data_IF_171526369225
#
_entry.id   IF_171526369225
#
_cell.length_a   1.000
_cell.length_b   1.000
_cell.length_c   1.000
_cell.angle_alpha   90.00
_cell.angle_beta   90.00
_cell.angle_gamma   90.00
#
_symmetry.space_group_name_H-M   'P 1'
#
loop_
_entity.id
_entity.type
_entity.pdbx_description
1 polymer ?
#
# COMPACT_ATOMS: atom_id res chain seq x y z
N UNK A 1 -33.70 18.03 -1.53
CA UNK A 1 -32.01 17.86 -1.59
C UNK A 1 -31.13 18.12 -0.13
N UNK A 2 -30.55 17.23 0.20
CA UNK A 2 -30.02 17.20 1.07
C UNK A 2 -29.05 17.87 1.49
N UNK A 3 -28.57 19.27 1.84
CA UNK A 3 -27.37 19.88 2.00
C UNK A 3 -26.40 19.08 3.13
N UNK A 4 -25.18 18.53 2.32
CA UNK A 4 -24.29 17.90 3.27
C UNK A 4 -23.33 19.15 3.69
N UNK A 5 -23.46 19.32 5.00
CA UNK A 5 -22.87 20.63 5.59
C UNK A 5 -21.13 20.35 5.55
N UNK A 6 -20.62 21.16 5.49
CA UNK A 6 -18.99 20.94 5.70
C UNK A 6 -18.85 20.03 6.90
N UNK A 7 -17.89 18.71 5.92
CA UNK A 7 -17.59 17.60 7.40
C UNK A 7 -16.86 18.31 8.45
N UNK A 8 -16.96 18.94 9.41
CA UNK A 8 -15.95 19.40 10.66
C UNK A 8 -14.85 17.78 10.64
N UNK A 9 -13.58 17.98 10.05
CA UNK A 9 -12.09 16.82 10.14
C UNK A 9 -12.02 16.75 11.78
N UNK A 10 -12.12 16.21 12.16
CA UNK A 10 -12.07 16.23 13.58
C UNK A 10 -10.56 16.10 13.65
N UNK A 11 -9.80 17.21 14.83
CA UNK A 11 -8.21 17.08 15.17
C UNK A 11 -8.03 15.88 16.64
N UNK A 12 -8.14 14.61 16.26
CA UNK A 12 -8.20 13.68 17.00
C UNK A 12 -6.55 13.36 17.82
N UNK A 13 -6.21 12.97 18.47
CA UNK A 13 -5.27 12.28 18.82
C UNK A 13 -4.90 11.35 18.26
N UNK A 14 -3.32 10.45 18.10
CA UNK A 14 -3.18 9.38 17.55
C UNK A 14 -3.46 8.19 17.88
N UNK A 15 -3.97 8.11 19.38
CA UNK A 15 -4.55 6.58 19.86
C UNK A 15 -5.83 6.47 19.40
N UNK A 16 -6.33 7.76 19.45
CA UNK A 16 -8.15 7.73 18.83
C UNK A 16 -7.98 7.72 17.47
N UNK A 17 -7.32 8.31 17.03
CA UNK A 17 -7.17 7.85 15.36
C UNK A 17 -7.29 6.46 14.81
N UNK A 18 -6.13 5.25 16.02
CA UNK A 18 -6.01 4.71 15.62
C UNK A 18 -7.07 3.48 16.18
N UNK A 19 -7.75 3.76 17.15
CA UNK A 19 -9.58 3.46 17.91
C UNK A 19 -10.34 3.59 16.55
N UNK A 20 -10.50 4.48 16.13
CA UNK A 20 -11.42 5.22 15.18
C UNK A 20 -11.01 4.03 14.20
N UNK A 21 -10.46 4.31 13.63
CA UNK A 21 -9.74 3.48 12.34
C UNK A 21 -10.19 1.77 12.45
N UNK A 22 -9.48 0.97 13.91
CA UNK A 22 -9.90 -0.41 14.05
C UNK A 22 -11.15 -0.76 13.98
N UNK A 23 -12.05 0.17 15.29
CA UNK A 23 -13.43 0.20 15.20
C UNK A 23 -14.52 0.41 13.59
N UNK A 24 -13.58 1.07 12.71
CA UNK A 24 -14.05 0.98 11.28
C UNK A 24 -14.52 -0.20 10.91
N UNK A 25 -12.98 -0.55 10.25
CA UNK A 25 -12.57 -2.20 10.34
C UNK A 25 -13.26 -3.09 10.66
N UNK A 26 -13.27 -3.23 12.27
CA UNK A 26 -14.17 -4.25 12.59
C UNK A 26 -15.43 -4.20 12.12
N UNK A 27 -16.76 -2.89 11.96
CA UNK A 27 -17.68 -2.84 11.50
C UNK A 27 -17.85 -3.64 10.24
N UNK A 28 -16.81 -3.45 9.04
CA UNK A 28 -16.53 -3.77 7.85
C UNK A 28 -16.85 -5.25 7.58
N UNK A 29 -18.24 -5.94 7.28
CA UNK A 29 -18.37 -7.09 6.98
C UNK A 29 -18.16 -7.49 5.49
N UNK A 30 -17.72 -8.77 5.73
CA UNK A 30 -17.66 -9.36 3.87
C UNK A 30 -18.98 -9.54 3.45
N UNK A 31 -19.41 -9.99 2.40
CA UNK A 31 -20.42 -10.44 1.80
C UNK A 31 -21.55 -11.12 2.36
N UNK A 32 -20.23 -12.01 2.99
CA UNK A 32 -21.36 -13.12 4.14
C UNK A 32 -21.22 -13.13 5.65
N UNK A 33 -21.15 -11.67 5.11
CA UNK A 33 -21.51 -11.43 7.19
C UNK A 33 -20.70 -11.35 8.28
N UNK A 34 -19.20 -12.04 7.66
CA UNK A 34 -18.26 -12.29 8.35
C UNK A 34 -16.87 -10.97 8.69
N UNK A 35 -16.56 -11.24 9.83
CA UNK A 35 -15.50 -9.99 9.81
C UNK A 35 -14.45 -9.99 8.76
N UNK A 36 -14.42 -8.71 7.84
CA UNK A 36 -13.34 -8.57 7.12
C UNK A 36 -11.92 -8.89 7.98
N UNK A 37 -11.14 -9.70 7.31
CA UNK A 37 -9.41 -9.67 7.63
C UNK A 37 -8.78 -9.12 6.87
N UNK A 38 -9.10 -8.14 5.65
CA UNK A 38 -8.70 -7.41 4.78
C UNK A 38 -9.18 -6.24 4.80
N UNK A 39 -9.20 -5.18 4.71
CA UNK A 39 -9.43 -3.65 3.89
C UNK A 39 -8.99 -2.63 3.56
N UNK A 40 -9.04 -2.09 2.04
CA UNK A 40 -8.52 -0.88 2.36
C UNK A 40 -9.45 0.30 2.27
N UNK A 41 -8.51 1.51 2.75
CA UNK A 41 -9.01 2.76 3.03
C UNK A 41 -8.75 3.66 2.01
N UNK A 42 -9.06 4.51 1.45
CA UNK A 42 -8.52 5.83 0.94
C UNK A 42 -8.17 6.42 2.03
N UNK A 43 -7.61 7.69 1.21
CA UNK A 43 -6.59 8.32 1.89
C UNK A 43 -7.54 9.43 2.29
N UNK A 44 -8.77 9.81 1.33
CA UNK A 44 -9.60 10.90 1.80
C UNK A 44 -10.72 10.11 3.30
N UNK A 45 -11.20 8.76 3.28
CA UNK A 45 -11.81 8.27 4.19
C UNK A 45 -10.81 8.55 5.00
N UNK A 46 -9.51 8.42 5.65
CA UNK A 46 -8.66 8.25 6.64
C UNK A 46 -9.33 9.70 7.19
N UNK A 47 -8.40 10.55 6.30
CA UNK A 47 -8.14 12.15 6.53
C UNK A 47 -9.96 12.68 7.11
N UNK A 48 -10.87 12.29 6.38
CA UNK A 48 -12.41 12.81 7.00
C UNK A 48 -12.25 11.94 8.39
N UNK A 49 -12.32 10.50 8.73
CA UNK A 49 -12.24 10.00 10.29
C UNK A 49 -11.45 10.68 11.13
N UNK A 50 -10.27 11.04 10.81
CA UNK A 50 -9.12 10.65 12.27
C UNK A 50 -8.39 12.48 11.60
N UNK A 51 -9.13 13.14 11.14
CA UNK A 51 -8.98 14.86 10.33
C UNK A 51 -7.16 14.91 9.86
N UNK A 52 -6.16 13.81 9.92
CA UNK A 52 -5.11 13.70 10.48
C UNK A 52 -4.51 13.06 9.01
N UNK A 53 -3.11 13.62 8.13
CA UNK A 53 -2.60 13.03 7.48
C UNK A 53 -1.88 12.37 8.04
N UNK A 54 -1.27 11.17 7.33
CA UNK A 54 -0.30 10.48 7.43
C UNK A 54 1.09 11.18 6.99
N UNK A 55 1.76 11.16 8.21
CA UNK A 55 2.81 12.76 8.45
C UNK A 55 3.95 12.13 8.90
N UNK A 56 5.51 11.65 8.59
CA UNK A 56 6.59 11.48 9.01
C UNK A 56 6.95 10.13 9.22
N UNK A 57 7.73 9.44 9.21
CA UNK A 57 8.35 7.72 10.37
C UNK A 57 7.80 7.56 11.21
N UNK A 58 8.19 8.69 12.13
CA UNK A 58 7.48 8.55 13.72
C UNK A 58 5.84 8.11 13.22
N UNK A 59 5.32 9.00 12.92
CA UNK A 59 3.83 8.87 13.46
C UNK A 59 3.32 7.68 12.71
N UNK A 60 4.03 7.06 11.59
CA UNK A 60 3.78 5.87 10.87
C UNK A 60 4.33 4.70 11.77
N UNK A 61 5.40 4.72 12.41
CA UNK A 61 5.69 3.64 13.50
C UNK A 61 4.64 3.59 14.50
N UNK A 62 4.40 4.37 15.44
CA UNK A 62 3.56 4.89 16.46
C UNK A 62 1.97 4.58 16.03
N UNK A 63 1.72 4.97 15.15
CA UNK A 63 0.33 4.49 14.68
C UNK A 63 0.20 3.27 14.24
N UNK A 64 1.27 2.35 13.55
CA UNK A 64 1.41 1.15 13.36
C UNK A 64 1.13 0.35 14.12
N UNK A 65 2.10 0.69 15.29
CA UNK A 65 1.90 0.31 17.01
C UNK A 65 0.75 -0.20 17.40
N UNK A 66 0.23 0.98 17.91
CA UNK A 66 -1.31 1.27 18.16
C UNK A 66 -2.47 0.52 17.30
N UNK A 67 -2.57 0.51 15.64
CA UNK A 67 -2.81 -0.74 15.65
C UNK A 67 -2.82 -2.11 15.56
N UNK A 68 -1.67 -2.23 15.84
CA UNK A 68 -1.16 -3.88 15.94
C UNK A 68 -1.44 -4.65 17.21
N UNK A 69 -1.78 -3.39 18.45
CA UNK A 69 -2.18 -3.66 19.63
C UNK A 69 -3.36 -4.47 19.44
N UNK A 70 -4.16 -3.61 18.70
CA UNK A 70 -5.96 -3.32 18.27
C UNK A 70 -5.57 -4.77 17.05
N UNK A 71 -4.81 -5.53 17.20
CA UNK A 71 -4.69 -6.63 15.91
C UNK A 71 -5.07 -6.82 14.84
N UNK A 72 -4.29 -5.35 14.07
CA UNK A 72 -4.19 -4.95 12.60
C UNK A 72 -2.78 -4.37 12.36
N UNK A 73 -2.19 -5.22 11.23
CA UNK A 73 -1.03 -4.83 10.36
C UNK A 73 -1.73 -3.49 9.24
N UNK A 74 -0.96 -2.56 9.55
CA UNK A 74 -1.34 -1.63 8.74
C UNK A 74 -0.03 -1.47 7.43
N UNK A 75 -0.78 -1.73 5.99
CA UNK A 75 0.61 -1.43 4.78
C UNK A 75 0.84 -0.37 4.32
N UNK A 76 0.88 0.63 3.55
CA UNK A 76 0.95 1.99 2.79
C UNK A 76 1.18 1.28 1.53
N UNK A 77 0.00 1.91 0.34
CA UNK A 77 0.01 1.41 -0.41
C UNK A 77 -0.55 2.70 -1.25
N UNK A 78 0.05 2.68 -2.52
CA UNK A 78 0.42 4.56 -3.44
C UNK A 78 -0.66 4.93 -3.56
N UNK A 79 -2.24 4.51 -3.03
CA UNK A 79 -3.08 5.59 -3.13
C UNK A 79 -4.09 5.25 -2.28
N UNK A 80 -3.84 4.23 -1.59
CA UNK A 80 -4.59 4.00 0.28
C UNK A 80 -4.20 3.49 0.87
N UNK A 81 -4.73 3.18 2.42
CA UNK A 81 -4.00 2.63 3.19
C UNK A 81 -4.73 1.08 3.16
N UNK A 82 -3.82 -0.10 3.39
CA UNK A 82 -4.23 -1.28 3.51
C UNK A 82 -4.15 -2.12 5.33
N UNK A 83 -5.14 -2.44 5.59
CA UNK A 83 -5.43 -3.04 6.77
C UNK A 83 -5.76 -4.36 6.72
N UNK A 84 -5.00 -5.46 7.41
CA UNK A 84 -5.10 -6.98 7.63
C UNK A 84 -5.22 -7.36 8.66
N UNK A 85 -6.02 -8.26 8.98
CA UNK A 85 -6.37 -8.91 10.51
C UNK A 85 -4.80 -9.23 11.02
N UNK A 86 -3.89 -9.08 12.11
CA UNK A 86 -3.05 -9.90 12.68
C UNK A 86 -2.79 -10.94 13.14
N UNK A 87 -4.22 -11.82 13.46
CA UNK A 87 -4.68 -13.28 13.30
C UNK A 87 -4.92 -13.66 12.03
N UNK A 88 -4.88 -13.21 11.02
CA UNK A 88 -4.59 -14.06 9.70
C UNK A 88 -3.59 -14.03 9.18
N UNK A 89 -2.25 -13.51 10.05
CA UNK A 89 -1.02 -14.05 9.54
C UNK A 89 -0.49 -15.07 9.84
N UNK A 90 -1.04 -15.54 10.78
CA UNK A 90 -0.77 -17.18 11.28
C UNK A 90 -1.42 -18.11 10.36
N UNK A 91 -2.18 -17.79 9.11
CA UNK A 91 -2.51 -18.95 8.62
C UNK A 91 -1.27 -18.51 6.86
N UNK A 92 -0.33 -17.23 6.79
CA UNK A 92 0.51 -17.37 6.17
C UNK A 92 1.46 -18.52 6.02
N UNK A 93 1.74 -18.69 4.89
CA UNK A 93 2.52 -20.10 4.47
C UNK A 93 3.81 -19.19 5.09
N UNK A 94 4.50 -20.24 6.33
CA UNK A 94 6.08 -19.64 6.64
C UNK A 94 7.10 -20.01 5.24
N UNK A 95 7.63 -19.72 4.72
CA UNK A 95 8.98 -19.57 4.19
C UNK A 95 10.04 -20.47 4.96
N UNK A 96 9.90 -21.82 4.54
CA UNK A 96 10.90 -22.80 5.26
C UNK A 96 12.15 -22.35 4.24
N UNK A 97 13.48 -22.55 5.55
CA UNK A 97 14.37 -22.63 5.32
C UNK A 97 15.50 -23.59 4.24
N UNK A 98 14.43 -24.22 3.85
CA UNK A 98 14.97 -25.00 2.53
C UNK A 98 14.29 -23.93 1.33
N UNK A 99 13.39 -23.01 1.25
CA UNK A 99 13.45 -22.16 0.30
C UNK A 99 14.79 -21.41 0.00
N UNK A 100 15.64 -21.11 1.02
CA UNK A 100 16.48 -20.32 0.89
C UNK A 100 17.86 -20.45 1.10
N UNK A 101 18.07 -22.16 1.05
CA UNK A 101 19.34 -22.66 1.59
C UNK A 101 20.24 -22.14 0.93
N UNK A 102 20.11 -21.78 -0.34
CA UNK A 102 21.70 -22.02 -1.56
C UNK A 102 22.05 -20.48 -0.96
N UNK A 103 20.96 -19.66 -1.06
CA UNK A 103 21.06 -18.37 -0.56
C UNK A 103 22.37 -17.93 0.67
N UNK A 104 21.39 -18.71 1.73
CA UNK A 104 22.33 -18.99 3.19
C UNK A 104 23.34 -19.88 2.92
N UNK A 105 23.88 -20.55 2.28
CA UNK A 105 25.01 -21.30 2.26
C UNK A 105 26.36 -20.44 1.74
N UNK A 106 25.37 -19.94 0.47
CA UNK A 106 26.63 -18.48 -0.37
C UNK A 106 26.74 -17.64 0.67
N UNK A 107 25.71 -16.98 1.88
CA UNK A 107 26.38 -16.02 2.28
C UNK A 107 26.92 -16.66 3.63
N UNK A 108 27.42 -17.79 3.75
CA UNK A 108 27.91 -18.53 5.18
C UNK A 108 29.39 -18.69 4.28
N UNK A 109 29.37 -18.87 2.93
CA UNK A 109 30.81 -19.00 2.66
C UNK A 109 31.58 -17.40 2.34
N UNK A 110 30.60 -16.86 2.91
CA UNK A 110 31.70 -15.18 2.59
C UNK A 110 30.73 -14.72 1.22
N UNK A 111 29.89 -15.41 0.20
CA UNK A 111 29.69 -14.84 -1.06
C UNK A 111 28.42 -13.97 -0.87
N UNK A 112 28.56 -12.96 -0.31
CA UNK A 112 26.78 -12.48 0.02
C UNK A 112 26.98 -11.40 -1.77
N UNK A 113 27.94 -11.26 -2.19
CA UNK A 113 27.44 -10.31 -3.47
C UNK A 113 27.21 -11.05 -4.54
N UNK A 114 27.74 -12.44 -4.43
CA UNK A 114 27.53 -13.31 -5.46
C UNK A 114 25.87 -13.28 -5.31
N UNK A 115 25.38 -13.35 -4.24
CA UNK A 115 23.75 -13.86 -3.79
C UNK A 115 23.23 -12.69 -3.92
N UNK A 116 23.31 -11.09 -4.09
CA UNK A 116 22.75 -10.26 -4.57
C UNK A 116 22.78 -9.96 -5.79
N UNK A 117 23.88 -10.09 -6.51
CA UNK A 117 23.50 -9.77 -8.26
C UNK A 117 22.71 -11.28 -8.23
N UNK A 118 22.30 -12.39 -8.27
CA UNK A 118 22.06 -13.48 -8.61
C UNK A 118 20.56 -12.90 -8.03
N UNK A 119 19.92 -12.28 -6.84
CA UNK A 119 18.74 -11.78 -6.43
C UNK A 119 18.42 -11.10 -7.35
N UNK A 120 19.02 -9.88 -7.28
CA UNK A 120 19.31 -8.46 -8.55
C UNK A 120 18.44 -9.28 -10.28
N UNK A 121 18.98 -10.04 -10.48
CA UNK A 121 19.06 -10.83 -12.02
C UNK A 121 17.70 -11.37 -12.24
N UNK A 122 16.89 -12.17 -11.04
CA UNK A 122 16.18 -12.49 -10.97
C UNK A 122 15.29 -11.80 -10.82
N UNK A 123 14.70 -11.17 -10.10
CA UNK A 123 13.96 -10.24 -9.39
C UNK A 123 13.77 -9.30 -10.91
N UNK A 124 14.52 -9.01 -11.59
CA UNK A 124 14.58 -7.79 -12.47
C UNK A 124 14.75 -6.36 -12.13
N UNK A 125 15.81 -6.55 -10.89
CA UNK A 125 16.20 -5.11 -10.95
C UNK A 125 17.20 -4.68 -12.19
N UNK A 126 16.59 -4.35 -13.32
CA UNK A 126 16.83 -3.68 -14.56
C UNK A 126 17.89 -2.25 -13.98
N UNK A 127 19.13 -2.56 -14.05
CA UNK A 127 20.37 -1.69 -13.29
C UNK A 127 20.71 -1.06 -15.34
N UNK A 128 19.80 0.22 -15.20
CA UNK A 128 20.24 1.05 -16.97
C UNK A 128 19.17 0.58 -17.88
N UNK A 129 18.84 1.64 -18.52
CA UNK A 129 18.38 2.32 -19.76
C UNK A 129 16.56 2.24 -19.72
N UNK A 130 16.15 3.27 -18.51
CA UNK A 130 14.78 3.87 -19.09
C UNK A 130 14.79 5.30 -19.08
N UNK A 131 15.95 5.50 -19.69
CA UNK A 131 16.13 7.30 -19.44
C UNK A 131 16.08 7.22 -20.89
N UNK A 132 15.34 6.63 -21.61
CA UNK A 132 15.82 6.82 -23.19
C UNK A 132 14.53 6.73 -23.85
N UNK A 133 13.19 7.59 -23.37
CA UNK A 133 12.23 7.15 -24.30
C UNK A 133 11.73 8.70 -23.82
N UNK A 134 11.96 9.60 -22.69
CA UNK A 134 11.68 10.97 -22.58
C UNK A 134 12.52 12.07 -23.87
N UNK A 135 12.44 11.87 -24.93
CA UNK A 135 12.79 12.83 -25.63
C UNK A 135 12.91 12.00 -26.90
N UNK A 136 11.30 12.34 -27.23
CA UNK A 136 10.80 12.50 -28.25
C UNK A 136 8.91 13.59 -28.16
N UNK A 137 9.07 14.50 -27.92
CA UNK A 137 8.23 15.24 -28.21
C UNK A 137 7.92 16.17 -28.86
N UNK A 138 7.08 15.92 -30.07
CA UNK A 138 6.86 16.83 -31.54
C UNK A 138 5.26 16.49 -31.78
N UNK A 139 4.55 17.66 -32.24
CA UNK A 139 3.02 17.40 -32.43
C UNK A 139 2.80 17.03 -34.20
N UNK A 140 1.93 16.35 -34.18
CA UNK A 140 1.45 15.84 -35.85
C UNK A 140 -0.20 15.76 -35.68
N UNK A 141 -0.91 15.92 -37.01
CA UNK A 141 -1.66 17.00 -37.15
C UNK A 141 -3.16 16.75 -37.06
N UNK A 142 -4.16 17.84 -37.05
CA UNK A 142 -5.38 17.24 -37.16
C UNK A 142 -5.92 16.98 -38.53
N UNK A 143 -6.33 15.71 -38.47
CA UNK A 143 -7.04 15.15 -39.95
C UNK A 143 -8.72 16.00 -40.15
N UNK A 144 -8.83 16.46 -41.18
CA UNK A 144 -10.01 17.56 -42.13
C UNK A 144 -11.13 16.23 -41.99
N UNK A 145 -11.91 16.40 -41.39
CA UNK A 145 -13.12 15.84 -41.61
C UNK A 145 -13.81 15.84 -43.24
N UNK A 146 -14.25 15.20 -43.66
CA UNK A 146 -14.43 15.00 -45.50
C UNK A 146 -16.10 15.73 -45.48
N UNK A 147 -16.16 17.12 -46.03
CA UNK A 147 -17.54 17.50 -47.04
C UNK A 147 -17.76 16.88 -47.88
N UNK A 148 -18.88 16.25 -47.85
CA UNK A 148 -19.06 15.66 -49.59
C UNK A 148 -20.53 16.72 -49.97
N UNK A 149 -20.52 17.15 -50.33
CA UNK A 149 -21.56 18.21 -51.25
C UNK A 149 -21.82 16.87 -52.35
N UNK A 150 -23.46 17.59 -52.44
CA UNK A 150 -24.18 16.61 -53.79
C UNK A 150 -23.51 17.16 -55.24
#
# INVERSE_FOLDING_TARGET
>A
MDTVSPTATPNVSQGDAAALVALTLQRTKNKAGEPRTRARMSYKTFRRLTGRRIGGAKFVREFTAEMMNLGWLMVRMPSAYGFVRAASLGKWPLTKSNVVAKELKLIGEGSLSEVLDNARRELGEATEASSALSSLNGPTPKKREKTEVR
#
